data_IF_121666813885
#
_entry.id   IF_121666813885
#
_cell.length_a   1.000
_cell.length_b   1.000
_cell.length_c   1.000
_cell.angle_alpha   90.00
_cell.angle_beta   90.00
_cell.angle_gamma   90.00
#
_symmetry.space_group_name_H-M   'P 1'
#
loop_
_entity.id
_entity.type
_entity.pdbx_description
1 polymer ?
#
# COMPACT_ATOMS: atom_id res chain seq x y z
N UNK A 1 -10.49 13.06 -18.62
CA UNK A 1 -11.18 12.56 -18.03
C UNK A 1 -10.56 11.11 -17.66
N UNK A 2 -10.95 10.64 -16.63
CA UNK A 2 -10.38 9.58 -16.33
C UNK A 2 -10.64 7.62 -16.53
N UNK A 3 -9.68 7.15 -16.67
CA UNK A 3 -9.88 6.05 -16.90
C UNK A 3 -10.76 5.42 -16.24
N UNK A 4 -11.14 3.80 -16.59
CA UNK A 4 -11.95 3.50 -15.79
C UNK A 4 -12.97 4.02 -15.01
N UNK A 5 -13.06 5.36 -15.18
CA UNK A 5 -14.19 6.04 -14.56
C UNK A 5 -15.24 6.33 -15.59
N UNK A 6 -16.99 6.16 -15.39
CA UNK A 6 -17.55 6.17 -16.20
C UNK A 6 -18.11 7.57 -16.86
N UNK A 7 -17.89 8.25 -17.54
CA UNK A 7 -17.92 9.79 -18.15
C UNK A 7 -19.65 10.19 -18.00
N UNK A 8 -20.08 10.91 -17.17
CA UNK A 8 -21.11 11.65 -17.28
C UNK A 8 -21.47 12.13 -18.20
N UNK A 9 -22.80 12.09 -18.78
CA UNK A 9 -23.19 12.34 -20.79
C UNK A 9 -22.96 13.55 -20.35
N UNK A 10 -21.93 13.96 -21.38
CA UNK A 10 -21.30 15.57 -22.07
C UNK A 10 -21.65 16.07 -23.12
N UNK A 11 -22.19 17.11 -23.47
CA UNK A 11 -22.88 17.65 -24.79
C UNK A 11 -21.51 17.70 -25.46
N UNK A 12 -21.21 17.37 -26.56
CA UNK A 12 -19.94 17.35 -27.48
C UNK A 12 -20.12 17.93 -28.93
N UNK A 13 -21.40 16.99 -29.69
CA UNK A 13 -21.58 17.37 -30.96
C UNK A 13 -23.56 17.99 -30.76
N UNK A 14 -23.11 18.82 -31.47
CA UNK A 14 -24.39 19.62 -31.60
C UNK A 14 -24.57 20.05 -33.06
N UNK A 15 -25.65 19.88 -34.10
CA UNK A 15 -25.85 19.61 -35.69
C UNK A 15 -26.69 20.90 -35.71
N UNK A 16 -26.34 21.65 -36.91
CA UNK A 16 -26.80 23.03 -37.15
C UNK A 16 -28.06 22.91 -37.76
N UNK A 17 -28.63 21.54 -38.38
CA UNK A 17 -29.84 20.88 -39.41
C UNK A 17 -30.84 20.83 -38.79
N UNK A 18 -32.04 20.46 -38.63
CA UNK A 18 -32.84 19.84 -37.95
C UNK A 18 -32.59 18.20 -38.65
N UNK A 19 -33.33 17.54 -37.35
CA UNK A 19 -33.60 15.96 -38.21
C UNK A 19 -32.26 15.24 -38.19
N UNK A 20 -31.09 15.73 -37.81
CA UNK A 20 -29.97 15.11 -38.30
C UNK A 20 -29.90 14.03 -37.01
N UNK A 21 -28.56 13.00 -37.77
CA UNK A 21 -28.41 11.96 -36.78
C UNK A 21 -27.16 12.02 -36.48
N UNK A 22 -26.74 11.40 -35.10
CA UNK A 22 -25.37 11.56 -35.33
C UNK A 22 -25.07 9.99 -34.53
N UNK A 23 -23.96 9.88 -34.88
CA UNK A 23 -23.69 8.37 -35.16
C UNK A 23 -22.37 7.71 -34.71
N UNK A 24 -21.61 7.24 -33.87
CA UNK A 24 -20.53 6.32 -33.50
C UNK A 24 -20.37 5.34 -33.75
N UNK A 25 -19.39 4.90 -35.12
CA UNK A 25 -19.46 3.14 -35.34
C UNK A 25 -18.40 2.58 -34.44
N UNK A 26 -18.03 3.03 -34.32
CA UNK A 26 -16.26 2.22 -33.47
C UNK A 26 -16.04 3.07 -32.32
N UNK A 27 -16.70 2.37 -31.44
CA UNK A 27 -16.14 3.50 -30.15
C UNK A 27 -14.57 3.28 -29.58
N UNK A 28 -13.94 4.37 -29.35
CA UNK A 28 -12.37 4.62 -29.11
C UNK A 28 -12.26 4.51 -27.91
N UNK A 29 -11.24 3.35 -27.34
CA UNK A 29 -10.91 3.19 -25.96
C UNK A 29 -12.20 3.26 -24.90
N UNK A 30 -13.60 2.38 -25.20
CA UNK A 30 -14.41 2.45 -24.59
C UNK A 30 -15.19 3.98 -24.71
N UNK A 31 -15.26 5.03 -25.21
CA UNK A 31 -15.62 6.11 -25.56
C UNK A 31 -16.76 5.86 -26.75
N UNK A 32 -17.78 6.60 -26.51
CA UNK A 32 -18.74 7.28 -27.48
C UNK A 32 -19.29 8.25 -28.20
N UNK A 33 -20.18 8.51 -28.53
CA UNK A 33 -20.70 9.95 -28.87
C UNK A 33 -21.96 9.18 -28.99
N UNK A 34 -23.25 9.61 -28.23
CA UNK A 34 -24.56 9.03 -28.30
C UNK A 34 -25.74 9.54 -29.59
N UNK A 35 -26.63 9.79 -29.60
CA UNK A 35 -27.34 10.11 -30.55
C UNK A 35 -28.01 11.47 -29.67
N UNK A 36 -27.61 11.63 -29.22
CA UNK A 36 -28.05 12.96 -28.58
C UNK A 36 -26.61 13.94 -28.44
N UNK A 37 -25.54 13.60 -29.16
CA UNK A 37 -24.42 14.20 -29.13
C UNK A 37 -23.93 14.44 -28.00
N UNK A 38 -24.20 13.58 -26.95
CA UNK A 38 -23.22 13.45 -25.62
C UNK A 38 -22.10 12.43 -25.69
N UNK A 39 -21.11 12.96 -25.55
CA UNK A 39 -20.08 12.18 -24.82
C UNK A 39 -20.43 11.56 -23.73
N UNK A 40 -20.02 9.83 -23.50
CA UNK A 40 -20.72 8.49 -22.84
C UNK A 40 -19.38 7.26 -22.81
N UNK A 41 -19.30 6.65 -21.99
CA UNK A 41 -18.63 5.16 -21.62
C UNK A 41 -17.84 5.21 -20.74
N UNK A 42 -16.74 4.33 -20.48
CA UNK A 42 -15.70 3.81 -19.37
C UNK A 42 -14.29 3.90 -20.07
N UNK A 43 -13.90 4.96 -20.21
CA UNK A 43 -12.71 4.54 -20.99
C UNK A 43 -11.43 3.83 -20.35
N UNK A 44 -10.64 2.99 -21.00
CA UNK A 44 -9.94 1.93 -20.95
C UNK A 44 -8.72 1.84 -22.19
N UNK A 45 -7.59 2.14 -21.52
CA UNK A 45 -6.11 1.86 -21.63
C UNK A 45 -5.25 0.81 -21.35
N UNK A 46 -4.86 0.00 -22.52
CA UNK A 46 -4.02 -1.35 -21.95
C UNK A 46 -2.82 -1.25 -22.26
N UNK A 47 -1.99 -0.67 -22.97
CA UNK A 47 -1.34 -0.21 -23.24
C UNK A 47 -0.60 1.23 -23.16
N UNK A 48 -0.71 1.35 -22.32
CA UNK A 48 0.16 3.11 -21.46
C UNK A 48 1.90 2.78 -21.47
N UNK A 49 2.34 3.63 -21.71
CA UNK A 49 3.72 4.02 -21.91
C UNK A 49 4.34 4.17 -20.35
N UNK A 50 5.27 4.19 -20.55
CA UNK A 50 6.00 3.56 -19.01
C UNK A 50 6.45 5.06 -18.24
N UNK A 51 5.94 6.38 -18.70
CA UNK A 51 6.04 7.49 -18.17
C UNK A 51 4.60 8.21 -18.88
N UNK A 52 3.74 7.33 -19.19
CA UNK A 52 2.39 8.02 -19.85
C UNK A 52 1.34 8.43 -18.68
N UNK A 53 1.15 9.74 -18.80
CA UNK A 53 -0.04 9.78 -17.35
C UNK A 53 -0.92 10.23 -17.97
N UNK A 54 -1.09 10.82 -19.86
CA UNK A 54 -2.59 11.08 -20.44
C UNK A 54 -2.09 10.65 -21.65
N UNK A 55 -3.42 10.23 -22.34
CA UNK A 55 -3.51 9.99 -23.69
C UNK A 55 -4.74 10.82 -23.95
N UNK A 56 -4.30 11.32 -25.70
CA UNK A 56 -5.38 12.43 -26.68
C UNK A 56 -5.64 11.20 -27.44
N UNK A 57 -6.75 11.18 -27.70
CA UNK A 57 -7.67 10.28 -28.62
C UNK A 57 -9.06 11.09 -29.85
N UNK A 58 -9.39 10.51 -30.57
CA UNK A 58 -10.01 11.23 -31.78
C UNK A 58 -11.26 10.46 -31.59
N UNK A 59 -12.54 10.60 -31.39
CA UNK A 59 -13.19 10.04 -31.80
C UNK A 59 -14.07 10.74 -33.03
N UNK A 60 -14.58 9.66 -34.23
CA UNK A 60 -14.53 10.11 -35.32
C UNK A 60 -16.38 10.14 -35.03
N UNK A 61 -17.41 11.56 -35.26
CA UNK A 61 -18.66 10.78 -35.17
C UNK A 61 -19.12 11.74 -36.18
N UNK A 62 -19.85 10.39 -36.73
CA UNK A 62 -20.85 10.75 -38.02
C UNK A 62 -22.15 11.58 -37.86
N UNK A 63 -22.25 12.48 -38.63
CA UNK A 63 -23.44 13.93 -38.79
C UNK A 63 -24.13 13.50 -40.10
N UNK A 64 -25.38 12.91 -40.03
CA UNK A 64 -26.14 12.77 -40.70
C UNK A 64 -27.29 13.57 -41.25
N UNK A 65 -27.82 14.44 -42.16
CA UNK A 65 -29.16 14.93 -42.32
C UNK A 65 -29.58 14.54 -43.82
N UNK A 66 -30.02 13.89 -44.09
CA UNK A 66 -30.66 13.74 -45.73
C UNK A 66 -29.67 13.07 -46.31
N UNK A 67 -29.20 13.48 -47.41
CA UNK A 67 -27.84 12.96 -48.16
C UNK A 67 -26.31 13.50 -48.16
N UNK A 68 -26.74 14.68 -47.01
CA UNK A 68 -25.18 15.39 -46.25
C UNK A 68 -24.71 14.36 -45.20
N UNK A 69 -23.41 13.70 -45.49
CA UNK A 69 -22.94 13.57 -44.13
C UNK A 69 -21.30 13.93 -44.18
N UNK A 70 -21.25 14.18 -42.96
CA UNK A 70 -20.08 15.05 -41.88
C UNK A 70 -19.57 14.64 -41.32
N UNK A 71 -18.18 13.74 -40.88
CA UNK A 71 -17.22 13.36 -40.05
C UNK A 71 -16.36 14.45 -39.02
N UNK A 72 -17.15 14.50 -38.02
CA UNK A 72 -16.72 15.29 -37.26
C UNK A 72 -15.78 14.49 -36.18
N UNK A 73 -14.12 14.64 -35.81
CA UNK A 73 -13.40 14.62 -34.90
C UNK A 73 -13.11 15.16 -33.54
N UNK A 74 -13.58 14.30 -32.69
CA UNK A 74 -14.38 15.02 -31.14
C UNK A 74 -12.63 14.56 -30.49
N UNK A 75 -11.89 15.57 -30.26
CA UNK A 75 -10.70 15.40 -29.25
C UNK A 75 -11.26 14.87 -27.92
N UNK A 76 -10.69 13.96 -27.18
CA UNK A 76 -10.57 13.84 -25.91
C UNK A 76 -9.20 13.49 -25.12
N UNK A 77 -9.06 14.14 -23.53
CA UNK A 77 -7.98 13.43 -23.23
C UNK A 77 -8.20 12.66 -22.15
N UNK A 78 -8.01 11.01 -21.77
CA UNK A 78 -8.20 10.17 -21.09
C UNK A 78 -6.58 10.34 -19.92
N UNK A 79 -7.19 10.24 -18.62
CA UNK A 79 -5.87 10.36 -17.53
C UNK A 79 -5.97 9.31 -16.37
N UNK A 80 -4.19 8.10 -16.87
CA UNK A 80 -4.31 7.13 -16.37
C UNK A 80 -4.81 7.59 -15.44
N UNK A 81 -5.26 5.80 -14.78
CA UNK A 81 -6.08 5.76 -13.50
C UNK A 81 -5.42 4.28 -12.80
N UNK A 82 -4.32 4.00 -12.03
CA UNK A 82 -3.76 2.58 -12.70
C UNK A 82 -4.27 1.67 -11.86
N UNK A 83 -4.56 2.01 -10.46
CA UNK A 83 -5.45 1.11 -9.55
C UNK A 83 -7.09 1.18 -9.21
N UNK A 84 -7.80 2.27 -9.93
CA UNK A 84 -9.17 2.12 -10.45
C UNK A 84 -10.17 2.97 -9.58
N UNK A 85 -9.19 3.65 -8.74
CA UNK A 85 -9.83 4.11 -7.58
C UNK A 85 -10.89 5.64 -7.81
N UNK A 86 -10.61 6.26 -8.92
CA UNK A 86 -10.89 7.18 -9.40
C UNK A 86 -10.52 8.31 -9.56
N UNK A 87 -9.11 8.63 -8.82
CA UNK A 87 -8.27 9.54 -8.87
C UNK A 87 -7.15 9.23 -9.86
N UNK A 88 -6.90 10.35 -10.53
CA UNK A 88 -5.83 10.03 -11.52
C UNK A 88 -4.47 10.03 -11.35
N UNK A 89 -3.96 9.09 -11.71
CA UNK A 89 -2.40 9.23 -11.63
C UNK A 89 -1.54 10.23 -11.08
N UNK A 90 -1.63 11.46 -11.70
CA UNK A 90 -0.97 12.68 -11.99
C UNK A 90 -0.97 13.69 -10.56
N UNK A 91 -2.08 13.32 -9.73
CA UNK A 91 -2.84 13.65 -9.04
C UNK A 91 -2.51 12.88 -7.53
N UNK A 92 -2.92 11.29 -7.92
CA UNK A 92 -2.99 10.58 -6.74
C UNK A 92 -1.48 9.89 -6.19
N UNK A 93 -1.47 10.48 -4.41
CA UNK A 93 -0.33 9.92 -4.16
C UNK A 93 0.35 8.57 -3.63
N UNK A 94 -0.84 7.88 -4.46
CA UNK A 94 -0.52 6.58 -3.96
C UNK A 94 -1.24 5.25 -5.07
N UNK A 95 -0.30 5.81 -6.28
CA UNK A 95 -0.79 5.26 -8.13
C UNK A 95 -1.47 3.67 -8.04
N UNK A 96 -0.87 2.53 -7.23
CA UNK A 96 -1.54 1.49 -7.45
C UNK A 96 -1.78 0.86 -5.98
N UNK A 97 -2.26 1.85 -5.07
CA UNK A 97 -3.09 1.77 -3.26
C UNK A 97 -2.07 0.76 -2.80
N UNK A 98 -1.02 0.74 -2.85
CA UNK A 98 0.24 -1.13 -2.04
C UNK A 98 -0.04 -0.44 -0.38
N UNK A 99 -0.11 1.04 -0.50
CA UNK A 99 -0.11 1.79 0.90
C UNK A 99 1.65 2.00 1.09
N UNK A 100 2.10 2.12 0.12
CA UNK A 100 3.54 3.15 0.15
C UNK A 100 3.41 4.22 -0.92
N UNK A 101 3.56 5.59 -0.47
CA UNK A 101 3.33 6.83 -1.32
C UNK A 101 3.98 6.77 -2.26
N UNK A 102 3.94 7.41 -3.92
CA UNK A 102 4.95 7.43 -4.95
C UNK A 102 5.73 8.04 -4.82
N UNK A 103 5.86 8.94 -3.52
CA UNK A 103 7.35 9.45 -3.27
C UNK A 103 8.45 8.72 -2.49
N UNK A 104 7.98 7.72 -1.76
CA UNK A 104 8.78 7.13 -0.84
C UNK A 104 9.30 5.40 -1.97
N UNK A 105 8.03 4.89 -3.01
CA UNK A 105 8.66 4.45 -3.87
C UNK A 105 9.91 4.79 -4.82
N UNK A 106 9.62 6.43 -5.41
CA UNK A 106 11.12 7.49 -5.92
C UNK A 106 11.94 7.34 -5.48
N UNK A 107 12.14 7.43 -3.98
CA UNK A 107 13.65 7.81 -3.16
C UNK A 107 13.78 6.19 -3.43
N UNK A 108 13.16 4.58 -3.13
CA UNK A 108 13.73 3.79 -3.04
C UNK A 108 13.71 2.95 -3.90
N UNK A 109 14.00 3.40 -5.31
CA UNK A 109 13.66 2.98 -6.60
C UNK A 109 13.02 2.30 -7.29
N UNK A 110 11.89 1.95 -6.73
CA UNK A 110 10.64 1.21 -7.23
C UNK A 110 9.58 2.15 -8.29
N UNK A 111 8.76 1.17 -8.66
CA UNK A 111 7.88 1.51 -9.60
C UNK A 111 6.45 2.26 -9.03
N UNK A 112 6.18 3.10 -9.23
CA UNK A 112 4.63 4.00 -8.19
C UNK A 112 3.65 3.09 -8.69
N UNK A 113 3.46 2.74 -10.14
CA UNK A 113 2.41 1.91 -10.37
C UNK A 113 2.55 0.90 -10.64
N UNK A 114 3.14 -0.19 -9.64
CA UNK A 114 3.43 -1.75 -9.29
C UNK A 114 3.61 -1.85 -7.97
N UNK A 115 2.39 -3.01 -7.75
CA UNK A 115 2.35 -2.94 -6.16
C UNK A 115 3.90 -3.59 -5.54
N UNK A 116 4.61 -2.79 -4.40
CA UNK A 116 5.43 -3.04 -3.66
C UNK A 116 4.87 -3.54 -2.38
N UNK A 117 5.17 -4.78 -2.08
CA UNK A 117 4.90 -5.36 -0.74
C UNK A 117 6.55 -4.36 0.14
N UNK A 118 5.71 -4.32 1.10
CA UNK A 118 6.76 -3.64 2.69
C UNK A 118 7.68 -4.35 2.75
N UNK A 119 9.16 -3.95 2.91
CA UNK A 119 10.31 -5.18 3.15
C UNK A 119 11.29 -4.09 4.64
N UNK A 120 10.19 -4.23 5.53
CA UNK A 120 10.99 -3.84 6.56
C UNK A 120 12.24 -4.27 7.56
N UNK A 121 12.73 -3.60 8.28
CA UNK A 121 13.99 -4.15 9.37
C UNK A 121 13.01 -3.95 10.88
N UNK A 122 13.44 -5.09 11.35
CA UNK A 122 12.71 -5.29 13.12
C UNK A 122 14.03 -5.28 13.57
N UNK A 123 14.68 -4.79 14.16
CA UNK A 123 15.45 -4.73 15.57
C UNK A 123 14.65 -5.20 17.03
N UNK A 124 15.16 -5.82 17.25
CA UNK A 124 15.21 -6.83 18.65
C UNK A 124 16.21 -6.21 20.45
N UNK A 125 15.89 -5.48 21.02
CA UNK A 125 16.80 -5.46 22.53
C UNK A 125 16.46 -5.82 23.50
N UNK A 126 17.52 -6.19 24.42
CA UNK A 126 16.75 -6.55 25.69
C UNK A 126 17.44 -5.37 26.73
N UNK A 127 16.55 -5.26 27.74
CA UNK A 127 16.25 -4.43 28.80
C UNK A 127 17.24 -5.36 29.68
N UNK A 128 18.07 -4.46 30.87
CA UNK A 128 18.37 -5.05 32.21
C UNK A 128 17.48 -5.97 32.76
N UNK A 129 16.46 -5.65 32.98
CA UNK A 129 15.51 -6.43 33.33
C UNK A 129 14.47 -7.70 32.45
N UNK A 130 15.50 -8.02 31.42
CA UNK A 130 14.89 -9.33 30.17
C UNK A 130 13.81 -8.85 29.52
N UNK A 131 12.98 -8.09 29.61
CA UNK A 131 11.87 -7.86 28.45
C UNK A 131 12.57 -7.23 27.13
N UNK A 132 12.10 -7.72 26.12
CA UNK A 132 12.64 -7.27 24.48
C UNK A 132 11.85 -6.09 24.52
N UNK A 133 12.57 -5.16 24.01
CA UNK A 133 12.06 -3.70 22.89
C UNK A 133 12.19 -4.45 21.72
N UNK A 134 11.34 -4.42 20.56
CA UNK A 134 11.02 -4.20 19.61
C UNK A 134 10.55 -2.95 18.39
N UNK A 135 11.51 -2.42 17.86
CA UNK A 135 11.40 -1.51 17.25
C UNK A 135 11.52 -1.50 15.50
N UNK A 136 10.28 -1.93 14.88
CA UNK A 136 10.64 -2.24 13.20
C UNK A 136 10.78 -0.77 12.34
N UNK A 137 11.11 -0.89 11.41
CA UNK A 137 11.53 0.27 10.77
C UNK A 137 10.86 0.20 8.94
N UNK A 138 10.49 1.56 8.38
CA UNK A 138 10.24 1.18 7.62
C UNK A 138 11.68 0.94 6.53
N UNK A 139 11.63 0.41 5.49
CA UNK A 139 12.23 0.60 4.09
C UNK A 139 12.72 1.83 3.36
N UNK A 140 14.33 2.44 3.36
CA UNK A 140 14.53 3.57 3.27
C UNK A 140 15.29 4.37 4.00
N UNK A 141 14.79 6.02 3.77
CA UNK A 141 15.65 7.18 5.06
C UNK A 141 14.53 7.59 5.91
N UNK A 142 15.05 5.91 7.12
CA UNK A 142 14.36 7.23 8.55
C UNK A 142 12.93 7.07 8.72
N UNK A 143 12.21 6.56 8.26
CA UNK A 143 10.21 6.39 8.54
C UNK A 143 10.27 5.36 9.92
N UNK A 144 9.80 5.65 10.67
CA UNK A 144 9.12 4.72 11.91
C UNK A 144 7.62 4.83 11.47
N UNK A 145 7.28 3.12 11.99
CA UNK A 145 5.37 3.02 11.95
C UNK A 145 4.79 3.95 12.64
N UNK A 146 3.57 4.02 12.55
CA UNK A 146 2.74 4.77 13.02
C UNK A 146 2.34 3.82 14.45
N UNK A 147 2.15 4.98 15.58
CA UNK A 147 1.38 3.80 16.94
C UNK A 147 0.09 2.97 16.28
N UNK A 148 0.03 2.10 17.13
CA UNK A 148 -1.26 0.37 16.53
C UNK A 148 -0.42 -0.45 15.99
N UNK A 149 0.12 -0.29 15.45
CA UNK A 149 1.37 -0.87 14.23
C UNK A 149 1.19 -2.24 14.58
N UNK A 150 0.93 -3.43 14.54
CA UNK A 150 1.23 -4.98 14.79
C UNK A 150 2.51 -5.39 13.83
N UNK A 151 3.58 -5.96 15.14
CA UNK A 151 4.62 -6.34 14.91
C UNK A 151 4.52 -8.10 15.41
N UNK A 152 4.20 -9.12 14.30
CA UNK A 152 4.53 -10.44 15.05
C UNK A 152 6.20 -10.78 14.73
N UNK A 153 6.39 -11.81 15.69
CA UNK A 153 7.52 -12.04 15.82
C UNK A 153 7.93 -13.94 16.27
N UNK A 154 9.02 -15.12 16.17
CA UNK A 154 8.88 -15.99 16.28
C UNK A 154 8.65 -15.50 17.89
N UNK A 155 7.60 -16.78 18.00
CA UNK A 155 7.40 -17.32 19.36
C UNK A 155 7.23 -18.87 20.00
N UNK A 156 6.48 -19.01 20.94
CA UNK A 156 6.93 -20.57 21.82
C UNK A 156 6.42 -21.34 21.05
N UNK A 157 6.91 -22.35 20.83
CA UNK A 157 5.69 -23.53 19.88
C UNK A 157 5.07 -23.72 18.24
N UNK A 158 5.75 -22.40 18.07
CA UNK A 158 5.29 -21.90 16.84
C UNK A 158 3.62 -20.63 16.70
N UNK A 159 3.92 -20.67 18.02
CA UNK A 159 2.40 -19.63 18.27
C UNK A 159 3.61 -18.03 18.00
N UNK A 160 3.20 -16.99 17.34
CA UNK A 160 4.34 -15.55 17.11
C UNK A 160 3.89 -15.36 18.23
N UNK A 161 4.55 -14.08 18.31
CA UNK A 161 4.34 -13.04 19.96
C UNK A 161 4.25 -12.07 19.09
N UNK A 162 2.59 -11.17 19.19
CA UNK A 162 2.20 -9.94 18.59
C UNK A 162 2.51 -9.25 19.53
N UNK A 163 2.70 -8.14 18.59
CA UNK A 163 2.96 -6.88 19.54
C UNK A 163 2.67 -5.59 19.17
N UNK A 164 2.08 -4.63 19.75
CA UNK A 164 1.30 -3.38 19.16
C UNK A 164 2.37 -2.47 19.84
N UNK A 165 2.85 -1.35 18.64
CA UNK A 165 3.67 -0.56 18.63
C UNK A 165 3.33 0.59 19.13
N UNK A 166 4.18 1.26 20.50
CA UNK A 166 3.48 2.64 20.56
C UNK A 166 3.57 3.76 19.66
N UNK A 167 3.86 5.05 20.80
CA UNK A 167 4.19 6.64 20.55
C UNK A 167 5.47 6.45 19.92
N UNK A 168 6.14 5.68 20.36
CA UNK A 168 8.00 5.76 20.52
C UNK A 168 7.99 4.98 19.59
N UNK A 169 7.45 4.30 18.74
CA UNK A 169 7.94 3.89 17.48
C UNK A 169 8.53 2.18 18.02
N UNK A 170 8.20 1.60 19.27
CA UNK A 170 8.62 0.39 19.63
C UNK A 170 7.54 -0.41 20.26
N UNK A 171 7.41 -1.43 20.86
CA UNK A 171 6.58 -2.38 21.32
C UNK A 171 7.83 -3.12 22.06
N UNK A 172 7.19 -3.55 23.29
CA UNK A 172 7.52 -4.30 24.66
C UNK A 172 7.36 -5.57 24.68
N UNK A 173 7.88 -6.87 24.89
CA UNK A 173 7.81 -8.21 25.29
C UNK A 173 8.02 -8.31 26.21
N UNK A 174 7.26 -8.45 27.65
CA UNK A 174 7.46 -9.18 28.63
C UNK A 174 8.43 -10.21 28.58
N UNK A 175 9.38 -10.18 29.51
CA UNK A 175 10.34 -11.51 29.99
C UNK A 175 9.64 -13.21 29.92
N UNK A 176 8.42 -13.15 30.62
CA UNK A 176 8.07 -14.14 30.49
C UNK A 176 7.23 -14.72 29.34
N UNK A 177 6.99 -14.10 28.66
CA UNK A 177 6.56 -14.34 27.14
C UNK A 177 7.96 -14.64 26.17
N UNK A 178 8.85 -14.10 26.65
CA UNK A 178 10.15 -14.81 25.45
C UNK A 178 10.22 -16.46 25.81
N UNK A 179 10.63 -16.81 24.48
CA UNK A 179 10.82 -18.14 24.32
C UNK A 179 12.30 -19.13 25.31
N UNK A 180 12.54 -20.01 25.70
CA UNK A 180 13.52 -20.73 26.35
C UNK A 180 14.70 -20.13 25.66
N UNK A 181 14.88 -20.26 24.78
CA UNK A 181 16.41 -19.96 23.74
C UNK A 181 16.03 -19.15 22.78
N UNK A 182 17.31 -18.51 22.34
CA UNK A 182 16.95 -17.86 20.83
C UNK A 182 16.52 -18.36 19.60
N UNK A 183 15.35 -17.53 19.32
CA UNK A 183 14.41 -18.25 18.26
C UNK A 183 14.58 -17.48 16.78
N UNK A 184 15.31 -18.13 15.82
CA UNK A 184 14.98 -17.76 14.76
C UNK A 184 13.84 -17.80 13.80
N UNK A 185 13.68 -17.10 12.79
CA UNK A 185 12.57 -17.28 12.20
C UNK A 185 12.04 -15.85 11.02
N UNK A 186 10.80 -15.82 10.89
CA UNK A 186 10.50 -14.65 10.30
C UNK A 186 9.12 -13.83 11.16
N UNK A 187 9.77 -12.68 10.65
CA UNK A 187 8.86 -11.59 11.77
C UNK A 187 7.89 -10.41 10.31
N UNK A 188 6.76 -9.72 10.73
CA UNK A 188 6.00 -9.17 9.62
C UNK A 188 5.58 -8.02 10.59
N UNK A 189 5.09 -6.76 9.66
CA UNK A 189 4.99 -5.80 10.35
C UNK A 189 3.59 -5.16 9.87
N UNK A 190 2.48 -4.81 10.38
CA UNK A 190 1.07 -4.56 9.74
C UNK A 190 0.94 -3.87 10.11
N UNK A 191 0.45 -2.08 10.04
CA UNK A 191 -0.23 -1.17 9.81
C UNK A 191 -1.72 -0.75 10.12
N UNK A 192 -2.18 -0.23 10.86
CA UNK A 192 -3.32 -0.16 10.71
C UNK A 192 -3.88 0.02 9.28
N UNK A 193 -5.32 -0.81 9.05
CA UNK A 193 -5.77 -1.10 8.14
C UNK A 193 -5.54 -0.98 6.79
N UNK A 194 -4.02 -1.36 6.66
CA UNK A 194 -2.79 -2.39 5.71
C UNK A 194 -2.86 -3.56 5.96
N UNK A 195 -2.39 -4.53 4.39
CA UNK A 195 -1.94 -5.47 4.36
C UNK A 195 -0.63 -5.57 5.25
N UNK A 196 0.03 -6.70 5.55
CA UNK A 196 0.68 -7.00 6.06
C UNK A 196 1.96 -7.07 5.22
N UNK A 197 3.83 -6.61 5.67
CA UNK A 197 4.86 -6.77 5.13
C UNK A 197 5.15 -7.93 4.85
N UNK A 198 5.72 -7.52 3.99
CA UNK A 198 6.85 -9.06 3.39
C UNK A 198 7.70 -10.00 4.90
N UNK A 199 7.18 -11.23 5.02
CA UNK A 199 7.87 -11.91 6.44
C UNK A 199 9.57 -11.86 6.11
N UNK A 200 10.20 -10.95 7.07
CA UNK A 200 11.66 -10.47 7.19
C UNK A 200 12.30 -11.56 8.33
N UNK A 201 13.28 -11.58 7.84
CA UNK A 201 14.14 -12.82 8.90
C UNK A 201 14.59 -11.69 10.71
N UNK A 202 14.45 -12.56 11.26
CA UNK A 202 14.26 -12.11 12.59
C UNK A 202 14.98 -13.45 14.24
N UNK A 203 15.64 -12.66 15.23
CA UNK A 203 15.81 -13.64 16.13
C UNK A 203 15.03 -13.26 17.07
N UNK A 204 14.18 -13.32 17.79
CA UNK A 204 13.37 -13.26 19.06
C UNK A 204 14.40 -13.64 20.18
N UNK A 205 14.93 -13.36 20.95
CA UNK A 205 15.80 -13.33 21.99
C UNK A 205 15.00 -14.40 23.44
N UNK A 206 16.25 -15.41 23.20
CA UNK A 206 15.94 -15.91 25.00
C UNK A 206 15.48 -15.17 26.67
N UNK A 207 14.42 -16.30 26.75
CA UNK A 207 14.42 -15.30 28.49
C UNK A 207 15.20 -15.04 29.24
N UNK A 208 14.97 -13.73 29.72
CA UNK A 208 16.30 -13.95 31.20
C UNK A 208 15.89 -15.02 31.90
N UNK A 209 16.82 -15.90 32.51
CA UNK A 209 16.18 -16.49 33.75
C UNK A 209 17.04 -15.71 35.05
N UNK A 210 15.94 -15.82 36.42
CA UNK A 210 16.17 -15.11 37.14
C UNK A 210 17.33 -15.88 37.60
N UNK A 211 18.58 -15.49 38.38
CA UNK A 211 19.78 -16.27 39.08
C UNK A 211 19.63 -15.52 40.23
N UNK A 212 19.56 -17.02 41.02
CA UNK A 212 19.71 -16.82 42.83
C UNK A 212 21.39 -16.84 43.26
N UNK A 213 21.42 -16.05 43.93
CA UNK A 213 22.51 -15.91 44.75
C UNK A 213 22.11 -16.89 46.10
N UNK A 214 22.72 -17.95 46.22
CA UNK A 214 23.07 -18.25 47.63
C UNK A 214 23.93 -18.22 48.21
N UNK A 215 23.81 -17.30 49.58
CA UNK A 215 24.99 -17.04 50.25
C UNK A 215 24.60 -17.84 51.94
N UNK A 216 25.40 -18.68 52.36
CA UNK A 216 25.02 -19.22 53.77
C UNK A 216 26.61 -18.65 54.79
N UNK A 217 25.94 -18.13 55.71
CA UNK A 217 26.71 -17.68 56.64
C UNK A 217 27.59 -18.94 57.40
N UNK A 218 28.77 -19.05 56.98
CA UNK A 218 29.80 -20.19 57.55
C UNK A 218 29.78 -20.29 59.24
N UNK A 219 29.45 -19.35 59.96
CA UNK A 219 29.76 -19.24 61.74
C UNK A 219 27.87 -19.69 61.84
N UNK A 220 27.14 -19.35 61.51
CA UNK A 220 25.83 -19.27 62.12
C UNK A 220 24.63 -20.62 60.98
N UNK A 221 25.90 -20.76 60.00
CA UNK A 221 24.36 -21.71 58.97
C UNK A 221 23.11 -21.28 58.45
N UNK A 222 23.21 -19.42 59.03
CA UNK A 222 21.85 -19.08 57.97
C UNK A 222 22.14 -18.67 56.79
N UNK A 223 21.08 -18.90 55.95
CA UNK A 223 21.16 -19.16 54.28
C UNK A 223 20.59 -17.44 54.03
N UNK A 224 21.18 -16.65 53.30
CA UNK A 224 20.50 -15.85 52.86
C UNK A 224 20.65 -15.78 51.43
N UNK A 225 18.76 -15.83 50.74
CA UNK A 225 18.84 -16.19 49.38
C UNK A 225 18.67 -14.90 48.62
N UNK A 226 19.24 -14.35 47.60
CA UNK A 226 18.89 -12.69 46.84
C UNK A 226 19.29 -13.28 45.78
N UNK A 227 17.52 -12.92 45.20
CA UNK A 227 17.59 -12.49 43.55
C UNK A 227 18.38 -12.14 42.76
N UNK A 228 18.57 -12.20 42.10
CA UNK A 228 19.59 -11.33 40.95
C UNK A 228 18.99 -11.22 39.42
#
# INVERSE_FOLDING_TARGET
MKEKAPVPPTKVVTPNKPGSTITTETPVNGLTVDGDGNLTGTPTVTDWGPKEEERKVTIPVKVKNGDEEVVVDVPVTIQRDTDGDGIPDMTDPDDDNDGIPDEEEIINGTDPKTPTTQTPTIKITRKPNGDAVVTPKKPGVGGTYPPGTVVEIPGKDGNPIVVTIGEDGSGIVPNDKLPKGDLPGKGTVTEPNKEPSQPVPVTTPARKNPTIKIEQDPDTGDVTVTPK
#
